data_IF_437999137747
#
_entry.id   IF_437999137747
#
_cell.length_a   1.000
_cell.length_b   1.000
_cell.length_c   1.000
_cell.angle_alpha   90.00
_cell.angle_beta   90.00
_cell.angle_gamma   90.00
#
_symmetry.space_group_name_H-M   'P 1'
#
loop_
_entity.id
_entity.type
_entity.pdbx_description
1 polymer ?
#
# COMPACT_ATOMS: atom_id res chain seq x y z
N UNK A 1 14.46 -41.53 33.48
CA UNK A 1 15.20 -40.33 33.38
C UNK A 1 15.23 -39.93 32.00
N UNK A 2 15.21 -40.77 31.03
CA UNK A 2 15.40 -40.13 29.71
C UNK A 2 13.93 -39.23 28.62
N UNK A 3 13.14 -39.93 29.64
CA UNK A 3 12.09 -39.49 28.22
C UNK A 3 11.02 -37.97 29.03
N UNK A 4 11.50 -37.76 29.86
CA UNK A 4 11.47 -36.05 30.28
C UNK A 4 12.03 -35.02 29.61
N UNK A 5 13.54 -35.48 29.32
CA UNK A 5 14.35 -34.71 28.48
C UNK A 5 14.16 -34.75 27.15
N UNK A 6 13.28 -35.64 26.17
CA UNK A 6 12.68 -35.61 24.92
C UNK A 6 11.32 -34.71 24.58
N UNK A 7 10.53 -35.16 25.75
CA UNK A 7 9.41 -34.42 25.45
C UNK A 7 9.06 -32.98 25.46
N UNK A 8 10.14 -32.15 25.90
CA UNK A 8 10.37 -30.72 26.56
C UNK A 8 11.37 -30.39 25.14
N UNK A 9 11.86 -31.21 24.48
CA UNK A 9 12.50 -30.59 23.44
C UNK A 9 11.44 -30.14 22.35
N UNK A 10 10.20 -31.59 21.69
CA UNK A 10 9.41 -30.93 21.04
C UNK A 10 8.77 -30.16 21.09
N UNK A 11 8.37 -29.74 22.69
CA UNK A 11 7.47 -28.35 22.90
C UNK A 11 8.63 -26.93 22.94
N UNK A 12 9.64 -27.44 22.50
CA UNK A 12 10.28 -26.15 22.71
C UNK A 12 10.93 -26.01 20.85
N UNK A 13 10.67 -27.28 20.09
CA UNK A 13 10.55 -26.72 18.85
C UNK A 13 9.68 -26.25 18.22
N UNK A 14 8.13 -26.62 18.32
CA UNK A 14 7.26 -26.17 18.31
C UNK A 14 7.00 -24.26 18.66
N UNK A 15 7.43 -24.26 20.06
CA UNK A 15 7.89 -22.86 20.42
C UNK A 15 8.87 -22.15 19.52
N UNK A 16 9.52 -22.50 19.16
CA UNK A 16 10.65 -21.75 18.05
C UNK A 16 10.15 -21.75 17.05
N UNK A 17 9.65 -22.83 15.91
CA UNK A 17 8.25 -22.37 15.17
C UNK A 17 7.35 -21.65 15.19
N UNK A 18 6.71 -21.33 15.68
CA UNK A 18 5.80 -20.72 16.08
C UNK A 18 6.11 -18.98 16.53
N UNK A 19 7.24 -18.77 17.35
CA UNK A 19 8.12 -17.89 17.18
C UNK A 19 8.48 -17.01 16.10
N UNK A 20 9.31 -18.15 15.34
CA UNK A 20 9.76 -17.78 13.66
C UNK A 20 8.79 -17.46 12.88
N UNK A 21 7.34 -18.31 13.18
CA UNK A 21 6.11 -18.09 11.96
C UNK A 21 5.69 -15.93 12.26
N UNK A 22 5.44 -16.24 13.87
CA UNK A 22 5.60 -14.87 14.63
C UNK A 22 6.19 -13.50 14.12
N UNK A 23 7.77 -13.82 13.65
CA UNK A 23 8.50 -12.84 13.38
C UNK A 23 8.33 -12.39 11.83
N UNK A 24 8.44 -13.53 11.36
CA UNK A 24 7.62 -13.57 9.59
C UNK A 24 6.70 -12.71 9.13
N UNK A 25 5.11 -12.86 10.12
CA UNK A 25 4.22 -12.17 10.07
C UNK A 25 4.27 -10.64 10.09
N UNK A 26 4.95 -10.43 11.30
CA UNK A 26 5.42 -9.13 11.82
C UNK A 26 6.32 -8.10 10.53
N UNK A 27 7.32 -8.67 10.08
CA UNK A 27 8.36 -8.06 9.43
C UNK A 27 7.31 -7.98 7.94
N UNK A 28 6.42 -9.19 7.65
CA UNK A 28 5.59 -9.09 6.61
C UNK A 28 4.44 -8.13 6.81
N UNK A 29 3.83 -7.74 7.88
CA UNK A 29 3.40 -6.55 7.94
C UNK A 29 3.51 -5.26 7.66
N UNK A 30 4.77 -4.67 8.44
CA UNK A 30 5.81 -3.69 8.34
C UNK A 30 6.17 -3.86 6.74
N UNK A 31 6.42 -4.89 5.63
CA UNK A 31 6.24 -4.43 4.00
C UNK A 31 5.40 -3.79 3.99
N UNK A 32 4.29 -4.75 3.80
CA UNK A 32 2.71 -4.37 3.63
C UNK A 32 2.36 -3.11 3.31
N UNK A 33 2.56 -2.46 4.80
CA UNK A 33 2.58 -1.23 5.53
C UNK A 33 3.26 -0.28 4.88
N UNK A 34 4.33 -0.22 4.39
CA UNK A 34 5.60 0.56 3.61
C UNK A 34 5.10 0.40 2.56
N UNK A 35 4.50 -0.76 1.69
CA UNK A 35 3.87 -0.97 0.44
C UNK A 35 2.79 0.16 0.02
N UNK A 36 2.11 0.09 1.08
CA UNK A 36 0.47 0.85 1.05
C UNK A 36 0.66 2.30 1.15
N UNK A 37 1.86 2.69 2.35
CA UNK A 37 1.83 3.81 2.38
C UNK A 37 2.42 4.64 0.88
N UNK A 38 3.18 3.94 0.40
CA UNK A 38 3.73 4.46 -1.11
C UNK A 38 3.06 4.32 -1.98
N UNK A 39 2.01 3.63 -2.41
CA UNK A 39 1.18 3.54 -2.95
C UNK A 39 -0.21 4.45 -2.95
N UNK A 40 -0.52 4.93 -1.70
CA UNK A 40 -1.08 5.94 -1.39
C UNK A 40 -0.43 7.36 -1.45
N UNK A 41 0.83 7.60 -1.40
CA UNK A 41 1.47 8.95 -2.57
C UNK A 41 1.74 8.83 -3.41
N UNK A 42 1.23 8.10 -4.39
CA UNK A 42 1.14 8.08 -5.22
C UNK A 42 0.03 8.57 -5.64
N UNK A 43 -0.95 7.75 -5.41
CA UNK A 43 -2.52 8.20 -5.52
C UNK A 43 -2.49 10.38 -5.26
N UNK A 44 -2.47 10.76 -4.62
CA UNK A 44 -2.01 11.77 -4.17
C UNK A 44 -1.47 12.45 -4.90
N UNK A 45 -0.58 12.21 -5.28
CA UNK A 45 0.61 12.91 -6.29
C UNK A 45 -0.45 13.09 -8.17
N UNK A 46 -0.80 11.81 -8.44
CA UNK A 46 -2.24 12.01 -9.43
C UNK A 46 -3.27 12.73 -9.11
N UNK A 47 -3.79 12.49 -7.87
CA UNK A 47 -4.43 13.76 -7.42
C UNK A 47 -4.35 15.30 -8.05
N UNK A 48 -3.12 15.59 -7.63
CA UNK A 48 -3.00 17.19 -7.60
C UNK A 48 -2.53 17.07 -9.20
N UNK A 49 -1.73 16.56 -9.52
CA UNK A 49 -1.57 16.47 -10.98
C UNK A 49 -3.03 16.50 -12.15
N UNK A 50 -3.92 16.03 -11.53
CA UNK A 50 -5.33 16.05 -12.14
C UNK A 50 -5.66 17.34 -12.08
N UNK A 51 -5.77 18.00 -10.48
CA UNK A 51 -6.06 19.36 -10.75
C UNK A 51 -5.21 20.25 -11.36
N UNK A 52 -4.09 20.44 -11.77
CA UNK A 52 -2.95 20.95 -12.32
C UNK A 52 -3.83 21.42 -13.95
N UNK A 53 -3.98 19.95 -14.16
CA UNK A 53 -4.39 19.78 -15.50
C UNK A 53 -5.94 20.03 -15.60
N UNK A 54 -6.67 20.36 -15.00
CA UNK A 54 -8.31 20.88 -14.41
C UNK A 54 -7.91 22.16 -14.82
N UNK A 55 -6.99 22.75 -13.95
CA UNK A 55 -7.23 24.73 -14.22
C UNK A 55 -6.26 24.78 -14.89
N UNK A 56 -5.49 24.16 -15.18
CA UNK A 56 -4.92 24.62 -16.77
C UNK A 56 -6.05 24.91 -17.99
N UNK A 57 -6.43 23.73 -18.20
CA UNK A 57 -8.14 23.96 -18.83
C UNK A 57 -8.71 24.94 -18.53
N UNK A 58 -9.16 24.96 -17.73
CA UNK A 58 -10.35 26.17 -17.23
C UNK A 58 -9.09 27.87 -17.47
N UNK A 59 -8.20 27.73 -17.16
CA UNK A 59 -7.18 29.07 -18.20
C UNK A 59 -7.39 29.33 -19.51
N UNK A 60 -7.29 28.13 -20.22
CA UNK A 60 -7.28 28.65 -21.61
C UNK A 60 -8.37 28.49 -21.92
N UNK A 61 -9.97 28.17 -21.27
CA UNK A 61 -10.85 28.67 -22.03
C UNK A 61 -11.57 29.84 -21.50
N UNK A 62 -11.49 30.35 -19.97
CA UNK A 62 -11.36 31.38 -19.50
C UNK A 62 -10.68 32.87 -20.60
N UNK A 63 -9.34 32.45 -20.60
CA UNK A 63 -8.52 33.10 -22.07
C UNK A 63 -9.49 33.15 -23.01
N UNK A 64 -9.92 32.16 -23.78
CA UNK A 64 -10.42 32.26 -25.27
C UNK A 64 -12.23 32.86 -24.88
N UNK A 65 -12.60 32.55 -23.82
CA UNK A 65 -14.09 33.50 -23.08
C UNK A 65 -13.38 35.24 -23.65
N UNK A 66 -12.49 35.86 -22.64
CA UNK A 66 -11.80 37.13 -22.45
C UNK A 66 -11.62 38.14 -23.90
N UNK A 67 -11.11 37.13 -24.88
CA UNK A 67 -11.20 37.34 -25.95
C UNK A 67 -12.49 37.46 -27.43
N UNK A 68 -13.41 36.79 -26.74
CA UNK A 68 -14.76 36.40 -27.56
C UNK A 68 -15.75 38.36 -26.39
N UNK A 69 -15.57 38.18 -25.23
CA UNK A 69 -16.42 38.99 -24.96
C UNK A 69 -15.53 39.76 -23.71
N UNK A 70 -16.25 41.14 -23.55
CA UNK A 70 -15.41 42.08 -23.10
C UNK A 70 -15.84 42.33 -21.50
N UNK A 71 -16.12 40.86 -21.00
CA UNK A 71 -16.36 41.08 -19.10
C UNK A 71 -15.43 41.54 -18.04
N UNK A 72 -15.12 42.13 -17.23
CA UNK A 72 -14.35 42.14 -16.33
C UNK A 72 -14.56 40.73 -14.94
N UNK A 73 -16.15 40.10 -15.18
CA UNK A 73 -15.99 38.73 -14.60
C UNK A 73 -15.33 37.63 -15.17
N UNK A 74 -14.53 37.55 -16.11
CA UNK A 74 -14.00 36.57 -16.84
C UNK A 74 -12.59 37.26 -16.26
N UNK A 75 -12.11 37.78 -16.63
CA UNK A 75 -10.47 38.64 -15.86
C UNK A 75 -10.43 38.08 -13.96
N UNK A 76 -11.66 38.30 -13.47
CA UNK A 76 -11.53 37.90 -12.23
C UNK A 76 -11.72 36.42 -12.08
N UNK A 77 -12.49 35.37 -12.96
CA UNK A 77 -12.67 34.13 -13.05
C UNK A 77 -10.75 33.79 -13.24
N UNK A 78 -10.08 34.07 -14.14
CA UNK A 78 -8.75 34.32 -14.63
C UNK A 78 -8.15 33.93 -13.63
N UNK A 79 -7.72 35.13 -13.27
CA UNK A 79 -6.78 35.32 -11.75
C UNK A 79 -7.08 34.40 -11.20
N UNK A 80 -8.65 34.13 -10.43
CA UNK A 80 -8.41 32.61 -9.58
C UNK A 80 -8.08 31.54 -10.18
N UNK A 81 -8.28 31.12 -11.46
CA UNK A 81 -7.76 29.47 -11.49
C UNK A 81 -6.13 30.08 -12.04
N UNK A 82 -5.40 31.09 -11.90
CA UNK A 82 -4.07 31.03 -12.23
C UNK A 82 -3.46 30.88 -10.72
N UNK A 83 -4.24 31.37 -9.54
CA UNK A 83 -3.83 31.09 -8.32
C UNK A 83 -4.30 29.33 -7.72
N UNK A 84 -5.41 28.74 -8.14
CA UNK A 84 -5.37 27.80 -7.79
C UNK A 84 -4.69 26.70 -8.64
N UNK A 85 -4.08 26.85 -9.57
CA UNK A 85 -3.11 26.25 -10.13
C UNK A 85 -1.86 26.58 -9.14
N UNK A 86 -1.27 27.51 -9.56
CA UNK A 86 0.15 27.81 -8.37
C UNK A 86 0.33 27.03 -7.32
N UNK A 87 -1.00 26.85 -6.41
CA UNK A 87 -1.27 26.89 -5.11
C UNK A 87 -0.89 25.10 -5.63
N UNK A 88 -1.99 24.15 -6.27
CA UNK A 88 -1.73 23.12 -6.37
C UNK A 88 -0.03 22.16 -7.37
N UNK A 89 0.60 23.56 -7.89
CA UNK A 89 1.93 22.88 -8.17
C UNK A 89 2.84 23.04 -6.67
N UNK A 90 2.68 24.11 -6.41
CA UNK A 90 3.63 24.09 -4.93
C UNK A 90 3.01 22.50 -4.18
N UNK A 91 1.83 22.44 -4.01
CA UNK A 91 1.67 21.28 -3.07
C UNK A 91 1.50 20.11 -3.73
N UNK A 92 1.94 19.77 -5.55
CA UNK A 92 2.79 18.34 -5.71
C UNK A 92 4.04 18.56 -5.67
N UNK A 93 5.14 19.57 -5.95
CA UNK A 93 6.43 19.68 -5.73
C UNK A 93 6.37 19.50 -3.83
N UNK A 94 5.99 19.80 -3.12
CA UNK A 94 6.29 19.86 -1.44
C UNK A 94 5.39 18.11 -1.23
N UNK A 95 4.60 17.39 -2.15
CA UNK A 95 4.79 16.23 -2.02
C UNK A 95 5.38 15.56 -2.40
N UNK A 96 6.21 15.68 -3.80
CA UNK A 96 7.32 14.91 -4.24
C UNK A 96 8.42 14.99 -3.84
N UNK A 97 8.93 16.08 -2.92
CA UNK A 97 9.86 16.48 -2.62
C UNK A 97 10.07 15.49 -1.20
N UNK A 98 8.73 15.71 -0.31
CA UNK A 98 8.47 14.65 0.87
C UNK A 98 8.80 12.94 0.22
N UNK A 99 8.73 12.91 -1.04
CA UNK A 99 8.74 11.35 -0.78
C UNK A 99 9.86 10.90 -1.85
N UNK A 100 10.87 12.17 -2.11
CA UNK A 100 12.12 12.08 -2.83
C UNK A 100 12.17 11.86 -4.18
N UNK A 101 11.01 12.25 -5.37
CA UNK A 101 10.82 12.30 -6.27
C UNK A 101 11.25 13.62 -6.99
N UNK A 102 12.14 13.68 -7.02
CA UNK A 102 13.00 15.18 -8.03
C UNK A 102 12.68 15.35 -9.17
N UNK A 103 12.54 13.81 -10.37
CA UNK A 103 12.54 13.89 -12.03
C UNK A 103 10.84 14.56 -12.14
N UNK A 104 10.47 14.29 -11.33
CA UNK A 104 8.42 14.74 -11.79
C UNK A 104 8.32 16.06 -11.06
N UNK A 105 9.00 17.02 -10.22
CA UNK A 105 9.28 18.47 -9.74
C UNK A 105 8.87 19.31 -11.14
N UNK A 106 7.73 20.24 -10.82
CA UNK A 106 7.86 21.73 -12.00
C UNK A 106 9.10 22.59 -11.27
N UNK A 107 9.88 22.77 -12.35
CA UNK A 107 10.65 24.04 -12.19
C UNK A 107 10.50 25.14 -12.05
N UNK A 108 11.57 25.60 -11.67
CA UNK A 108 11.38 27.32 -11.34
C UNK A 108 10.77 27.93 -12.76
N UNK A 109 11.48 27.47 -14.20
CA UNK A 109 11.03 28.12 -15.42
C UNK A 109 9.33 28.68 -14.90
N UNK A 110 8.55 27.45 -14.62
CA UNK A 110 6.94 27.25 -14.35
C UNK A 110 6.87 28.66 -13.55
N UNK A 111 7.25 29.13 -12.38
CA UNK A 111 6.96 30.63 -11.68
C UNK A 111 7.15 31.52 -13.00
N UNK A 112 8.37 31.90 -14.14
CA UNK A 112 8.74 32.59 -14.69
C UNK A 112 7.01 33.00 -15.95
N UNK A 113 7.02 31.82 -15.87
CA UNK A 113 6.02 31.57 -17.00
C UNK A 113 4.21 31.91 -16.28
N UNK A 114 4.30 31.95 -15.30
CA UNK A 114 3.00 32.56 -14.38
C UNK A 114 2.97 34.07 -14.64
N UNK A 115 3.94 34.37 -13.65
CA UNK A 115 4.24 36.10 -13.75
C UNK A 115 4.19 36.96 -15.00
N UNK A 116 4.56 36.39 -15.92
CA UNK A 116 4.62 36.70 -17.77
C UNK A 116 3.22 36.80 -17.88
N UNK A 117 2.78 35.41 -17.39
CA UNK A 117 0.77 35.24 -18.03
C UNK A 117 -0.14 36.42 -17.06
N UNK A 118 0.76 36.70 -15.79
CA UNK A 118 -0.14 37.76 -14.99
C UNK A 118 0.43 39.00 -15.50
N UNK A 119 1.43 39.82 -15.98
CA UNK A 119 1.99 40.45 -16.41
C UNK A 119 0.79 41.02 -17.56
N UNK A 120 0.56 39.82 -18.31
CA UNK A 120 -0.14 40.18 -20.17
C UNK A 120 -1.15 40.45 -19.37
N UNK A 121 -2.07 39.55 -18.89
CA UNK A 121 -3.36 39.76 -18.20
C UNK A 121 -3.65 41.19 -17.12
N UNK A 122 -2.70 41.23 -17.10
CA UNK A 122 -3.21 43.02 -16.28
C UNK A 122 -2.56 43.93 -17.09
N UNK A 123 -2.06 44.14 -18.36
CA UNK A 123 -2.03 44.67 -19.55
C UNK A 123 -3.20 44.70 -20.24
N UNK A 124 -3.64 43.94 -20.61
CA UNK A 124 -5.24 43.34 -21.47
C UNK A 124 -6.01 44.43 -20.17
N UNK A 125 -6.41 44.67 -18.84
CA UNK A 125 -6.97 44.84 -18.12
C UNK A 125 -7.00 46.44 -18.06
N UNK A 126 -5.48 47.08 -18.21
CA UNK A 126 -5.50 48.11 -18.19
C UNK A 126 -6.16 49.15 -19.69
N UNK A 127 -5.78 48.20 -20.90
CA UNK A 127 -6.02 48.60 -22.66
C UNK A 127 -7.35 48.20 -22.43
N UNK A 128 -8.26 47.68 -21.80
CA UNK A 128 -9.80 47.69 -21.84
C UNK A 128 -10.38 48.51 -20.83
N UNK A 129 -9.47 49.07 -19.55
CA UNK A 129 -10.16 50.06 -18.88
C UNK A 129 -10.03 51.46 -19.65
N UNK A 130 -9.21 51.98 -20.61
CA UNK A 130 -8.21 52.70 -21.25
C UNK A 130 -9.61 53.02 -22.19
N UNK A 131 -10.03 52.25 -22.99
CA UNK A 131 -11.50 51.26 -23.93
C UNK A 131 -12.75 51.80 -23.07
N UNK A 132 -13.09 51.66 -22.19
CA UNK A 132 -14.48 51.61 -21.53
C UNK A 132 -14.60 52.59 -20.25
N UNK A 133 -13.70 53.45 -19.44
CA UNK A 133 -14.05 53.86 -18.93
C UNK A 133 -14.68 54.74 -18.46
N UNK A 134 -15.66 53.70 -16.98
CA UNK A 134 -16.65 54.19 -16.16
C UNK A 134 -17.28 55.41 -16.36
N UNK A 135 -15.99 56.87 -16.03
CA UNK A 135 -16.64 58.20 -15.79
C UNK A 135 -16.92 59.20 -17.01
N UNK A 136 -16.91 57.89 -17.95
CA UNK A 136 -17.43 58.83 -19.62
C UNK A 136 -16.29 59.34 -20.46
N UNK A 137 -15.28 58.98 -19.99
CA UNK A 137 -14.10 59.67 -20.74
C UNK A 137 -12.97 58.49 -21.64
N UNK A 138 -13.61 57.35 -21.73
CA UNK A 138 -13.01 56.18 -22.25
C UNK A 138 -12.84 56.60 -23.99
N UNK A 139 -11.52 55.73 -24.53
CA UNK A 139 -11.78 56.33 -25.92
C UNK A 139 -12.78 56.16 -26.65
N UNK A 140 -13.95 55.02 -26.38
CA UNK A 140 -15.34 55.07 -26.99
C UNK A 140 -16.09 55.81 -26.66
N UNK A 141 -16.03 56.38 -25.32
CA UNK A 141 -16.92 57.75 -25.37
C UNK A 141 -16.55 59.14 -26.46
N UNK A 142 -15.06 59.05 -26.08
CA UNK A 142 -14.24 59.94 -26.83
C UNK A 142 -14.48 59.91 -28.46
N UNK A 143 -15.02 58.92 -28.84
CA UNK A 143 -15.21 58.50 -30.23
C UNK A 143 -16.37 59.22 -30.85
N UNK A 144 -17.64 58.35 -29.59
CA UNK A 144 -18.99 59.00 -29.68
C UNK A 144 -19.09 60.36 -30.07
N UNK A 145 -18.40 60.71 -28.63
CA UNK A 145 -18.35 62.69 -28.80
C UNK A 145 -17.95 63.42 -30.36
N UNK A 146 -16.47 62.72 -30.73
CA UNK A 146 -16.30 63.01 -32.09
C UNK A 146 -17.14 62.72 -32.72
N UNK A 147 -17.30 61.83 -33.54
CA UNK A 147 -18.68 61.53 -34.93
C UNK A 147 -19.77 62.77 -34.21
N UNK A 148 -20.30 62.83 -32.84
CA UNK A 148 -21.63 63.81 -32.80
C UNK A 148 -20.93 65.32 -33.40
N UNK A 149 -19.96 65.43 -33.08
CA UNK A 149 -18.97 66.97 -33.12
C UNK A 149 -19.12 66.92 -34.83
N UNK A 150 -18.51 65.54 -35.52
CA UNK A 150 -18.86 65.87 -36.95
C UNK A 150 -19.62 65.68 -37.43
N UNK A 151 -21.00 65.21 -37.24
CA UNK A 151 -21.94 64.87 -38.05
C UNK A 151 -22.59 66.11 -38.08
N UNK A 152 -22.54 66.96 -36.50
CA UNK A 152 -22.95 68.28 -36.52
C UNK A 152 -22.63 69.41 -37.36
N UNK A 153 -21.47 69.25 -37.50
CA UNK A 153 -20.46 69.79 -38.57
C UNK A 153 -21.06 69.90 -39.82
N UNK A 154 -21.38 68.67 -40.56
CA UNK A 154 -21.62 68.55 -41.84
C UNK A 154 -23.10 68.73 -42.11
N UNK A 155 -24.09 69.05 -41.33
CA UNK A 155 -25.26 69.67 -41.08
C UNK A 155 -25.12 71.33 -41.93
N UNK A 156 -23.65 71.96 -41.44
CA UNK A 156 -23.81 73.42 -42.17
C UNK A 156 -23.83 73.41 -43.64
N UNK A 157 -23.50 71.99 -44.29
CA UNK A 157 -23.45 71.82 -45.68
C UNK A 157 -24.01 71.35 -46.07
N UNK A 158 -25.68 71.08 -46.28
CA UNK A 158 -26.57 70.47 -46.48
C UNK A 158 -26.25 69.77 -47.90
N UNK A 159 -25.05 68.22 -48.19
CA UNK A 159 -25.07 67.85 -48.87
C UNK A 159 -25.14 66.06 -48.43
N UNK A 160 -25.94 65.77 -49.59
CA UNK A 160 -26.13 64.25 -49.21
C UNK A 160 -25.64 63.26 -49.32
N UNK A 161 -24.19 63.43 -50.59
CA UNK A 161 -23.31 62.79 -51.21
C UNK A 161 -22.44 62.74 -49.53
N UNK A 162 -22.25 64.03 -49.37
CA UNK A 162 -21.33 63.58 -48.31
C UNK A 162 -21.90 63.45 -46.86
N UNK A 163 -23.03 63.31 -46.61
CA UNK A 163 -23.76 62.65 -45.42
C UNK A 163 -23.47 61.27 -45.40
N UNK A 164 -24.41 60.41 -46.86
CA UNK A 164 -24.03 59.47 -47.09
C UNK A 164 -22.29 58.43 -46.86
N UNK A 165 -21.86 59.31 -47.07
CA UNK A 165 -20.34 58.89 -47.23
C UNK A 165 -20.00 58.80 -45.47
N UNK A 166 -20.31 59.80 -44.91
CA UNK A 166 -20.11 59.81 -43.40
C UNK A 166 -20.47 58.53 -42.28
N UNK A 167 -21.80 58.71 -42.54
CA UNK A 167 -22.87 57.68 -42.16
C UNK A 167 -22.36 55.72 -42.84
N UNK A 168 -21.61 56.25 -43.58
CA UNK A 168 -21.01 54.58 -43.99
C UNK A 168 -19.67 54.60 -43.07
N UNK A 169 -18.71 55.86 -43.52
CA UNK A 169 -17.55 55.45 -42.28
C UNK A 169 -17.87 55.34 -40.91
N UNK A 170 -18.86 55.90 -40.21
CA UNK A 170 -19.33 55.52 -38.94
C UNK A 170 -19.81 54.26 -38.68
N UNK A 171 -20.25 53.52 -39.60
CA UNK A 171 -20.90 52.32 -39.67
C UNK A 171 -19.99 51.27 -39.64
N UNK A 172 -19.15 51.40 -40.74
CA UNK A 172 -17.88 50.43 -40.90
C UNK A 172 -16.87 50.59 -39.70
N UNK A 173 -16.16 51.59 -39.10
CA UNK A 173 -16.47 51.79 -37.80
C UNK A 173 -17.01 51.37 -36.70
N UNK A 174 -18.24 51.14 -36.69
CA UNK A 174 -18.66 50.92 -35.43
C UNK A 174 -18.80 49.19 -35.89
N UNK A 175 -18.93 48.72 -36.63
CA UNK A 175 -18.38 47.34 -37.24
C UNK A 175 -17.37 46.38 -36.41
N UNK A 176 -15.86 47.31 -36.59
CA UNK A 176 -14.82 47.49 -36.11
C UNK A 176 -14.66 47.58 -34.76
N UNK A 177 -15.08 48.53 -33.87
CA UNK A 177 -15.43 47.93 -32.59
C UNK A 177 -16.23 47.08 -31.84
N UNK A 178 -17.28 46.77 -33.07
CA UNK A 178 -18.03 45.81 -32.41
C UNK A 178 -17.27 44.38 -32.30
N UNK A 179 -16.27 44.42 -33.52
CA UNK A 179 -15.45 43.08 -33.55
C UNK A 179 -14.28 43.08 -34.30
N UNK A 180 -13.10 43.73 -33.79
CA UNK A 180 -11.70 43.95 -33.92
C UNK A 180 -11.35 42.96 -34.86
N UNK A 181 -11.54 43.02 -36.01
CA UNK A 181 -10.58 42.11 -36.73
C UNK A 181 -10.05 42.85 -38.23
N UNK A 182 -8.85 42.19 -38.76
CA UNK A 182 -7.96 42.79 -39.81
C UNK A 182 -9.27 43.45 -40.91
N UNK A 183 -9.96 42.73 -41.62
CA UNK A 183 -10.62 42.82 -42.26
C UNK A 183 -12.11 44.04 -42.47
N UNK A 184 -12.29 44.18 -41.03
CA UNK A 184 -13.17 45.36 -40.41
C UNK A 184 -12.48 46.62 -40.37
N UNK A 185 -10.89 46.43 -40.21
CA UNK A 185 -10.23 47.65 -39.87
C UNK A 185 -9.70 47.72 -41.30
N UNK A 186 -9.19 47.22 -42.25
CA UNK A 186 -9.20 47.84 -43.64
C UNK A 186 -10.83 48.17 -44.64
N UNK A 187 -11.07 47.60 -44.12
CA UNK A 187 -13.00 48.26 -44.40
C UNK A 187 -13.10 49.42 -43.95
N UNK A 188 -12.89 50.06 -42.23
CA UNK A 188 -13.26 51.18 -42.00
C UNK A 188 -12.08 52.12 -42.30
N UNK A 189 -10.42 51.50 -42.40
CA UNK A 189 -9.43 52.94 -43.11
C UNK A 189 -9.81 53.13 -44.57
N UNK A 190 -10.24 52.49 -45.50
CA UNK A 190 -10.44 52.32 -46.64
C UNK A 190 -11.86 53.62 -47.00
N UNK A 191 -12.75 53.13 -45.92
CA UNK A 191 -13.72 54.66 -46.32
C UNK A 191 -13.46 55.56 -45.28
N UNK A 192 -13.08 55.90 -44.33
CA UNK A 192 -12.19 57.03 -43.95
C UNK A 192 -11.43 57.71 -44.81
N UNK A 193 -10.38 57.46 -45.55
CA UNK A 193 -9.92 58.14 -46.50
C UNK A 193 -10.84 58.09 -47.85
N UNK A 194 -12.03 58.01 -48.11
CA UNK A 194 -12.68 58.08 -49.68
C UNK A 194 -13.60 59.15 -48.61
N UNK A 195 -14.02 59.02 -47.53
CA UNK A 195 -14.68 60.21 -46.45
C UNK A 195 -13.93 61.33 -46.47
N UNK A 196 -12.24 61.13 -46.36
CA UNK A 196 -11.50 62.48 -46.49
C UNK A 196 -11.39 63.55 -47.42
N UNK A 197 -11.29 61.95 -48.68
CA UNK A 197 -11.35 62.61 -50.11
C UNK A 197 -12.42 63.75 -50.08
N UNK A 198 -13.77 63.74 -49.97
CA UNK A 198 -15.02 64.04 -50.21
C UNK A 198 -15.40 64.89 -49.19
N UNK A 199 -15.05 65.33 -48.13
CA UNK A 199 -14.72 66.52 -47.55
C UNK A 199 -14.10 67.39 -48.25
N UNK A 200 -12.54 67.23 -48.44
CA UNK A 200 -11.42 68.31 -49.40
C UNK A 200 -10.93 69.04 -47.62
N UNK A 201 -10.18 70.44 -48.18
CA UNK A 201 -9.60 71.09 -47.79
C UNK A 201 -10.57 72.51 -47.67
N UNK A 202 -11.38 72.54 -48.41
CA UNK A 202 -12.14 73.50 -48.52
C UNK A 202 -13.28 74.12 -47.34
N UNK A 203 -13.73 72.92 -46.30
CA UNK A 203 -14.70 72.83 -45.51
C UNK A 203 -13.29 72.42 -44.07
N UNK A 204 -12.88 73.98 -43.72
CA UNK A 204 -11.99 73.92 -42.23
C UNK A 204 -12.47 73.63 -41.52
N UNK A 205 -13.43 73.88 -40.81
CA UNK A 205 -14.13 73.60 -39.70
C UNK A 205 -14.22 71.83 -39.43
N UNK A 206 -15.24 71.22 -40.63
CA UNK A 206 -16.09 70.01 -41.18
C UNK A 206 -14.51 69.25 -40.93
N UNK A 207 -13.68 69.36 -42.20
CA UNK A 207 -12.03 68.62 -42.04
C UNK A 207 -11.50 68.47 -40.97
N UNK A 208 -11.21 69.76 -40.11
CA UNK A 208 -11.11 69.79 -38.58
C UNK A 208 -11.64 68.79 -37.21
N UNK A 209 -13.15 68.57 -37.82
CA UNK A 209 -13.62 67.13 -36.96
C UNK A 209 -13.57 66.44 -37.52
N UNK A 210 -13.36 65.88 -38.46
CA UNK A 210 -13.28 65.01 -39.17
C UNK A 210 -11.93 64.46 -38.98
N UNK A 211 -10.50 64.99 -38.54
CA UNK A 211 -9.26 64.75 -38.34
C UNK A 211 -9.58 64.67 -37.19
N UNK A 212 -10.38 64.98 -36.30
CA UNK A 212 -10.49 64.69 -34.73
C UNK A 212 -10.88 63.18 -34.25
N UNK A 213 -12.07 63.16 -35.29
CA UNK A 213 -12.65 61.92 -35.24
C UNK A 213 -12.02 60.86 -35.64
N UNK A 214 -10.95 61.25 -36.84
CA UNK A 214 -9.87 60.18 -37.19
C UNK A 214 -8.85 59.32 -36.36
N UNK A 215 -8.26 60.67 -35.76
CA UNK A 215 -7.64 60.71 -34.44
C UNK A 215 -7.85 59.30 -33.57
N UNK A 216 -9.16 59.70 -33.32
CA UNK A 216 -10.25 59.02 -31.95
C UNK A 216 -9.89 57.58 -32.60
N UNK A 217 -10.12 57.31 -33.49
CA UNK A 217 -10.21 56.01 -34.22
C UNK A 217 -9.08 55.49 -34.42
N UNK A 218 -8.12 56.48 -34.50
CA UNK A 218 -6.57 55.70 -34.44
C UNK A 218 -6.02 55.36 -33.37
N UNK A 219 -6.59 56.20 -32.40
CA UNK A 219 -6.37 55.60 -30.48
C UNK A 219 -6.80 54.43 -30.36
N UNK A 220 -7.81 53.99 -30.92
CA UNK A 220 -8.52 52.87 -30.83
C UNK A 220 -8.25 51.48 -31.39
N UNK A 221 -7.41 52.00 -32.70
CA UNK A 221 -7.04 50.76 -33.24
C UNK A 221 -5.74 50.79 -32.65
N UNK A 222 -4.89 51.44 -32.53
CA UNK A 222 -3.76 51.29 -32.14
C UNK A 222 -3.55 50.56 -30.08
N UNK A 223 -4.63 50.64 -29.71
CA UNK A 223 -5.05 50.04 -28.36
C UNK A 223 -5.70 48.28 -28.81
N UNK A 224 -6.24 48.71 -29.87
CA UNK A 224 -6.62 47.11 -29.91
C UNK A 224 -5.50 45.80 -30.74
N UNK A 225 -4.32 47.11 -31.07
CA UNK A 225 -2.96 46.35 -31.85
C UNK A 225 -2.80 45.70 -30.81
N UNK A 226 -2.24 46.81 -29.83
CA UNK A 226 -1.52 46.20 -28.73
C UNK A 226 -1.72 44.92 -27.73
N UNK A 227 -3.76 44.82 -27.97
CA UNK A 227 -4.08 43.71 -27.65
C UNK A 227 -3.97 42.18 -28.38
N UNK A 228 -3.96 42.95 -29.75
CA UNK A 228 -4.02 41.41 -30.34
C UNK A 228 -5.46 41.73 -31.40
N UNK A 229 -5.29 42.13 -32.51
CA UNK A 229 -6.41 41.80 -33.31
C UNK A 229 -6.93 40.71 -33.91
N UNK A 230 -6.23 39.65 -33.72
CA UNK A 230 -5.59 38.33 -34.28
C UNK A 230 -4.83 37.75 -33.43
N UNK A 231 -4.83 36.60 -33.16
CA UNK A 231 -4.28 35.33 -32.19
C UNK A 231 -3.64 35.28 -32.95
N UNK A 232 -2.64 35.97 -34.11
CA UNK A 232 -1.30 35.94 -34.44
C UNK A 232 -0.30 37.10 -34.43
N UNK A 233 -0.80 38.51 -33.23
CA UNK A 233 -0.22 39.28 -32.88
C UNK A 233 -0.50 40.10 -32.07
N UNK A 234 0.29 40.66 -31.03
CA UNK A 234 0.41 41.62 -29.87
C UNK A 234 0.65 40.41 -28.47
N UNK A 235 -0.76 40.87 -27.47
CA UNK A 235 -0.28 40.42 -26.20
C UNK A 235 -1.09 38.90 -26.53
N UNK A 236 -2.28 38.30 -27.13
CA UNK A 236 -2.72 37.80 -27.47
C UNK A 236 -1.71 36.45 -27.64
N UNK A 237 -0.91 36.74 -28.92
CA UNK A 237 0.03 36.05 -29.01
C UNK A 237 0.60 35.14 -28.41
N UNK A 238 1.40 36.39 -27.18
CA UNK A 238 2.34 36.09 -26.43
C UNK A 238 1.56 35.21 -25.21
N UNK A 239 0.43 35.46 -24.99
CA UNK A 239 -0.62 34.58 -23.93
C UNK A 239 -0.52 33.29 -24.49
N UNK A 240 -0.98 32.59 -26.09
CA UNK A 240 -0.80 31.81 -26.79
C UNK A 240 0.43 30.87 -26.89
N UNK A 241 1.27 31.25 -26.94
CA UNK A 241 2.42 30.92 -26.65
C UNK A 241 3.20 30.24 -25.04
N UNK A 242 2.42 31.46 -24.10
CA UNK A 242 2.71 30.78 -23.01
C UNK A 242 1.60 29.54 -22.60
N UNK A 243 0.32 29.95 -22.96
CA UNK A 243 -0.40 28.96 -22.93
C UNK A 243 -0.09 27.19 -23.54
N UNK A 244 0.92 27.32 -24.93
CA UNK A 244 1.14 26.36 -25.39
C UNK A 244 2.42 25.76 -24.39
N UNK A 245 3.10 26.55 -24.16
CA UNK A 245 4.52 26.47 -23.25
C UNK A 245 3.93 25.55 -21.93
N UNK A 246 3.16 25.98 -20.99
CA UNK A 246 2.44 25.33 -20.09
C UNK A 246 2.14 23.94 -20.24
N UNK A 247 0.63 23.84 -21.55
CA UNK A 247 0.69 22.81 -21.80
C UNK A 247 1.40 21.95 -22.06
N UNK A 248 2.50 22.15 -22.90
CA UNK A 248 3.50 21.21 -23.16
C UNK A 248 4.29 21.22 -21.71
N UNK A 249 4.20 21.91 -20.77
CA UNK A 249 4.76 21.71 -19.32
C UNK A 249 4.38 20.46 -18.82
N UNK A 250 3.00 20.63 -18.30
CA UNK A 250 1.67 20.23 -17.74
C UNK A 250 1.88 18.49 -18.07
N UNK A 251 1.64 18.38 -19.40
CA UNK A 251 2.42 17.31 -20.42
C UNK A 251 3.15 16.58 -20.37
N UNK A 252 4.41 17.16 -20.18
CA UNK A 252 5.95 16.30 -19.65
C UNK A 252 5.65 15.62 -18.35
N UNK A 253 4.96 16.83 -17.73
CA UNK A 253 5.05 15.80 -16.28
C UNK A 253 4.35 14.67 -16.09
N UNK A 254 3.08 15.18 -16.48
CA UNK A 254 2.41 13.68 -16.45
C UNK A 254 3.04 12.58 -17.21
N UNK A 255 3.61 12.80 -17.84
CA UNK A 255 4.27 11.53 -18.73
C UNK A 255 5.29 11.33 -17.55
N UNK A 256 6.34 11.61 -17.31
CA UNK A 256 7.41 11.39 -16.64
C UNK A 256 6.32 10.75 -14.73
N UNK A 257 5.61 11.77 -14.36
CA UNK A 257 4.69 11.18 -13.66
C UNK A 257 4.38 9.54 -13.53
N UNK A 258 3.19 9.34 -14.96
CA UNK A 258 2.88 8.09 -15.23
C UNK A 258 4.07 7.12 -15.36
N UNK A 259 4.92 7.27 -16.04
CA UNK A 259 6.24 6.01 -15.92
C UNK A 259 6.98 5.92 -14.74
N UNK A 260 7.08 7.14 -13.58
CA UNK A 260 7.47 7.23 -12.57
C UNK A 260 6.80 5.53 -11.89
N UNK A 261 5.27 6.47 -12.21
CA UNK A 261 4.14 4.92 -11.39
C UNK A 261 4.10 4.15 -11.70
N UNK A 262 3.91 4.01 -12.89
CA UNK A 262 4.00 2.63 -13.86
C UNK A 262 5.32 1.69 -13.04
N UNK A 263 6.33 2.01 -12.90
CA UNK A 263 7.43 1.14 -12.70
C UNK A 263 7.59 0.75 -10.99
N UNK A 264 6.84 2.23 -10.53
CA UNK A 264 6.71 2.07 -8.62
C UNK A 264 6.00 0.83 -8.28
N UNK A 265 4.26 0.88 -9.00
CA UNK A 265 3.18 -0.35 -8.97
C UNK A 265 3.58 -1.34 -9.15
N UNK A 266 5.11 -1.47 -10.33
CA UNK A 266 5.51 -3.04 -10.79
C UNK A 266 6.35 -3.60 -9.79
N UNK A 267 7.33 -2.50 -9.26
CA UNK A 267 8.32 -2.95 -8.02
C UNK A 267 7.53 -3.38 -6.89
N UNK A 268 6.43 -2.20 -6.79
CA UNK A 268 5.91 -2.71 -5.41
C UNK A 268 5.11 -3.80 -5.15
N UNK A 269 4.62 -4.29 -6.29
CA UNK A 269 4.11 -5.76 -6.96
C UNK A 269 4.81 -6.95 -6.54
N UNK A 270 5.85 -6.75 -6.99
CA UNK A 270 6.70 -7.78 -7.26
C UNK A 270 7.52 -8.35 -6.06
N UNK A 271 7.71 -7.08 -5.10
CA UNK A 271 8.12 -6.90 -3.56
C UNK A 271 6.98 -7.72 -3.05
N UNK A 272 5.81 -7.24 -3.09
CA UNK A 272 4.76 -7.98 -2.12
C UNK A 272 4.38 -9.74 -2.79
N UNK A 273 4.87 -10.11 -3.78
CA UNK A 273 4.82 -11.69 -4.65
C UNK A 273 6.06 -12.52 -3.59
N UNK A 274 7.42 -11.59 -3.94
CA UNK A 274 8.17 -12.36 -3.18
C UNK A 274 8.18 -12.41 -1.70
N UNK A 275 7.61 -11.13 -1.14
CA UNK A 275 7.68 -11.47 0.54
C UNK A 275 6.12 -12.49 0.35
N UNK A 276 5.15 -12.46 0.26
CA UNK A 276 4.38 -13.46 0.20
C UNK A 276 4.65 -15.29 -0.46
N UNK A 277 5.59 -14.65 -1.35
CA UNK A 277 6.75 -16.44 -1.90
C UNK A 277 7.54 -16.80 -0.39
N UNK A 278 7.64 -16.13 0.03
CA UNK A 278 8.92 -16.28 0.88
C UNK A 278 8.69 -16.67 2.35
N UNK A 279 7.00 -15.85 2.94
CA UNK A 279 6.65 -16.25 3.76
C UNK A 279 6.01 -17.65 3.58
N UNK A 280 5.23 -17.80 2.44
CA UNK A 280 4.73 -18.98 2.38
C UNK A 280 5.80 -20.17 2.71
N UNK A 281 7.06 -20.15 1.81
CA UNK A 281 7.99 -20.94 1.57
C UNK A 281 8.33 -21.78 3.33
N UNK A 282 8.71 -20.37 4.08
CA UNK A 282 8.93 -20.31 5.31
C UNK A 282 7.95 -21.03 6.31
N UNK A 283 6.74 -21.04 5.88
CA UNK A 283 6.09 -21.90 6.63
C UNK A 283 5.87 -23.17 6.05
N UNK A 284 6.29 -23.69 5.12
CA UNK A 284 6.22 -24.74 4.95
C UNK A 284 7.01 -25.60 5.06
N UNK A 285 8.20 -25.26 4.96
CA UNK A 285 9.86 -25.27 5.52
C UNK A 285 9.52 -25.94 7.37
N UNK A 286 8.81 -24.79 7.69
CA UNK A 286 8.86 -25.14 9.23
C UNK A 286 8.05 -26.23 9.47
N UNK A 287 6.77 -26.59 8.98
CA UNK A 287 5.52 -27.38 8.86
C UNK A 287 6.35 -28.87 8.32
N UNK A 288 7.13 -29.03 7.28
CA UNK A 288 8.02 -30.43 7.33
C UNK A 288 8.87 -30.81 7.80
N UNK A 289 9.71 -30.07 8.52
CA UNK A 289 10.44 -29.84 9.81
C UNK A 289 9.71 -30.68 10.82
N UNK A 290 8.43 -30.25 11.54
CA UNK A 290 8.02 -30.43 12.45
C UNK A 290 7.44 -31.89 12.25
N UNK A 291 6.76 -31.96 10.65
CA UNK A 291 6.64 -33.38 10.83
C UNK A 291 7.77 -34.72 10.25
N UNK A 292 8.86 -34.15 10.10
CA UNK A 292 10.48 -34.87 10.48
C UNK A 292 10.70 -35.12 11.54
N UNK A 293 10.27 -34.32 12.44
CA UNK A 293 10.57 -34.59 13.67
C UNK A 293 9.58 -35.41 15.10
N UNK A 294 8.15 -35.24 14.34
CA UNK A 294 7.23 -36.00 15.07
C UNK A 294 7.41 -37.21 14.68
N UNK A 295 7.69 -37.70 13.18
CA UNK A 295 8.03 -38.76 12.97
C UNK A 295 9.29 -39.47 13.72
N UNK A 296 10.10 -38.66 13.47
CA UNK A 296 11.06 -39.00 14.81
C UNK A 296 11.40 -39.84 16.14
N UNK A 297 10.25 -39.05 16.73
CA UNK A 297 10.26 -39.26 17.77
C UNK A 297 9.13 -40.06 18.10
N UNK A 298 8.15 -40.41 17.00
CA UNK A 298 7.48 -41.97 17.54
C UNK A 298 8.18 -43.15 16.84
N UNK A 299 9.19 -43.22 15.94
CA UNK A 299 10.04 -44.49 16.03
C UNK A 299 11.34 -44.34 17.09
N UNK A 300 11.79 -43.50 17.85
CA UNK A 300 12.76 -43.44 18.55
C UNK A 300 11.79 -44.23 20.02
N UNK A 301 10.52 -43.66 20.55
CA UNK A 301 9.38 -44.33 21.53
C UNK A 301 8.92 -45.52 21.21
N UNK A 302 9.29 -46.46 20.00
CA UNK A 302 8.29 -47.60 19.83
C UNK A 302 9.92 -48.58 20.01
N UNK A 303 11.02 -47.71 19.56
CA UNK A 303 12.55 -48.77 19.77
C UNK A 303 12.97 -48.82 21.25
N UNK A 304 12.16 -47.61 22.02
CA UNK A 304 12.65 -47.54 23.76
C UNK A 304 11.60 -48.82 24.41
N UNK A 305 10.28 -48.41 23.87
CA UNK A 305 9.55 -49.88 24.36
C UNK A 305 9.87 -51.26 23.72
N UNK A 306 9.88 -51.59 22.94
CA UNK A 306 10.68 -52.99 22.42
C UNK A 306 12.13 -53.28 23.52
N UNK A 307 12.56 -52.24 23.33
CA UNK A 307 14.28 -52.62 24.36
C UNK A 307 13.74 -52.71 25.25
N UNK A 308 12.46 -52.20 26.26
CA UNK A 308 12.09 -52.67 27.50
C UNK A 308 11.56 -53.61 27.77
N UNK A 309 10.90 -54.03 26.69
CA UNK A 309 10.04 -55.33 26.03
C UNK A 309 10.92 -56.83 26.43
N UNK A 310 11.90 -56.60 25.66
CA UNK A 310 12.74 -57.54 25.73
C UNK A 310 13.61 -57.67 27.04
N UNK A 311 14.10 -57.04 27.46
CA UNK A 311 14.64 -56.58 28.67
C UNK A 311 13.69 -57.88 29.84
N UNK A 312 12.50 -57.30 29.98
CA UNK A 312 11.88 -57.66 30.74
C UNK A 312 11.34 -59.42 30.28
N UNK A 313 11.21 -59.71 29.36
CA UNK A 313 10.74 -61.60 28.58
C UNK A 313 12.30 -62.16 29.33
N UNK A 314 14.03 -61.21 28.49
CA UNK A 314 15.17 -61.46 29.29
C UNK A 314 15.29 -61.72 30.58
N UNK A 315 14.82 -61.19 31.30
CA UNK A 315 15.00 -61.11 32.73
C UNK A 315 14.09 -62.12 33.39
N UNK A 316 12.69 -62.68 32.77
CA UNK A 316 11.77 -63.70 33.30
C UNK A 316 12.46 -65.10 33.53
N UNK A 317 12.61 -65.09 31.80
CA UNK A 317 12.91 -66.50 30.78
C UNK A 317 14.37 -66.86 31.90
N UNK A 318 15.32 -65.76 32.11
CA UNK A 318 16.88 -66.24 33.15
C UNK A 318 15.78 -66.72 34.19
N UNK A 319 14.88 -66.02 35.19
CA UNK A 319 14.96 -66.38 36.44
C UNK A 319 14.04 -67.78 36.28
N UNK A 320 12.92 -68.19 35.51
CA UNK A 320 12.79 -69.45 35.09
C UNK A 320 13.74 -70.32 34.96
N UNK A 321 14.73 -69.98 33.84
CA UNK A 321 15.64 -71.27 33.79
C UNK A 321 16.50 -71.63 34.96
N UNK A 322 17.21 -70.49 35.76
CA UNK A 322 17.64 -70.94 36.64
C UNK A 322 16.70 -71.53 38.06
N UNK A 323 15.65 -71.37 37.81
CA UNK A 323 14.85 -71.89 39.25
C UNK A 323 14.70 -73.56 38.97
N UNK A 324 14.89 -73.87 37.63
CA UNK A 324 14.63 -75.30 37.28
C UNK A 324 15.50 -75.97 37.67
N UNK A 325 16.99 -75.27 37.25
CA UNK A 325 18.20 -75.96 37.44
C UNK A 325 18.65 -75.68 38.90
N UNK A 326 17.78 -74.92 40.06
CA UNK A 326 18.23 -74.79 41.18
C UNK A 326 17.27 -76.40 41.84
N UNK A 327 15.86 -76.50 41.39
CA UNK A 327 14.83 -76.93 41.94
C UNK A 327 15.46 -78.90 41.94
N UNK A 328 16.29 -79.04 40.80
CA UNK A 328 16.93 -80.66 40.64
C UNK A 328 17.33 -81.20 41.62
N UNK A 329 18.79 -80.26 41.61
CA UNK A 329 19.88 -80.57 42.73
C UNK A 329 18.91 -80.56 44.57
N UNK A 330 17.83 -79.09 44.58
CA UNK A 330 17.60 -79.29 45.55
C UNK A 330 16.59 -80.11 46.23
N UNK A 331 16.13 -80.76 45.55
CA UNK A 331 15.16 -81.96 45.56
C UNK A 331 16.03 -83.38 45.29
N UNK A 332 17.27 -83.13 44.87
CA UNK A 332 17.98 -84.04 45.18
C UNK A 332 18.74 -84.15 47.21
N UNK A 333 19.01 -83.01 47.51
CA UNK A 333 19.22 -83.13 48.76
C UNK A 333 18.21 -83.08 49.72
N UNK A 334 16.97 -82.79 49.60
CA UNK A 334 15.90 -83.31 50.19
C UNK A 334 15.45 -85.05 50.02
N UNK A 335 15.72 -85.44 49.09
CA UNK A 335 15.90 -86.44 48.78
C UNK A 335 16.72 -87.19 49.83
N UNK A 336 17.64 -87.18 49.59
CA UNK A 336 18.98 -87.55 50.61
C UNK A 336 18.88 -87.25 51.63
N UNK A 337 18.54 -86.25 52.14
CA UNK A 337 18.09 -86.14 53.69
C UNK A 337 16.93 -86.83 54.54
N UNK A 338 15.98 -86.46 53.27
CA UNK A 338 14.55 -87.85 53.72
C UNK A 338 14.93 -89.42 53.86
N UNK A 339 15.68 -89.46 53.04
CA UNK A 339 16.57 -91.36 52.95
C UNK A 339 17.00 -91.56 53.87
N UNK A 340 18.16 -90.55 54.38
CA UNK A 340 19.16 -90.63 55.71
C UNK A 340 18.56 -90.76 56.75
N UNK A 341 17.15 -90.01 56.87
CA UNK A 341 16.64 -89.76 58.35
C UNK A 341 15.69 -90.97 58.98
N UNK A 342 15.52 -91.57 57.78
CA UNK A 342 15.40 -93.14 57.85
C UNK A 342 15.88 -94.59 58.03
N UNK A 343 17.24 -94.05 58.10
CA UNK A 343 18.62 -94.78 59.12
C UNK A 343 18.28 -95.08 60.69
N UNK A 344 18.94 -95.58 60.65
CA UNK A 344 19.51 -95.68 62.49
C UNK A 344 20.38 -94.87 62.85
N UNK A 345 20.17 -93.70 62.84
CA UNK A 345 21.24 -92.69 63.21
C UNK A 345 21.38 -92.22 64.52
N UNK A 346 22.43 -91.89 64.86
CA UNK A 346 22.70 -91.06 66.33
C UNK A 346 22.09 -89.69 66.31
N UNK A 347 21.78 -89.37 67.45
CA UNK A 347 21.06 -88.59 67.94
C UNK A 347 21.11 -87.10 66.94
N UNK A 348 23.38 -86.75 67.37
CA UNK A 348 23.76 -85.59 66.41
C UNK A 348 23.47 -85.79 65.09
N UNK A 349 23.43 -87.11 64.80
CA UNK A 349 23.24 -86.65 63.23
C UNK A 349 21.93 -86.48 62.20
N UNK A 350 21.40 -87.24 63.27
CA UNK A 350 19.55 -86.95 62.77
C UNK A 350 19.74 -85.53 63.17
N UNK A 351 20.13 -84.00 63.94
CA UNK A 351 19.67 -83.25 64.25
C UNK A 351 20.58 -82.58 62.85
N UNK A 352 21.72 -83.04 62.44
CA UNK A 352 22.47 -82.84 61.06
C UNK A 352 21.64 -82.93 59.60
N UNK A 353 21.07 -83.88 59.68
CA UNK A 353 20.14 -83.93 58.86
C UNK A 353 18.73 -83.50 58.38
N UNK A 354 18.34 -82.94 60.00
CA UNK A 354 17.41 -82.29 60.46
C UNK A 354 17.18 -80.83 59.73
N UNK A 355 18.84 -80.36 60.06
CA UNK A 355 19.47 -78.96 59.49
C UNK A 355 19.28 -78.70 58.34
N UNK A 356 20.17 -79.38 57.57
CA UNK A 356 20.03 -79.73 55.70
C UNK A 356 18.32 -80.00 55.37
N UNK A 357 17.90 -80.91 55.86
CA UNK A 357 16.51 -80.64 55.43
C UNK A 357 15.79 -79.58 55.81
N UNK A 358 15.30 -79.06 56.84
CA UNK A 358 15.36 -77.93 56.88
C UNK A 358 15.98 -76.20 56.21
N UNK A 359 17.30 -76.51 55.85
CA UNK A 359 18.11 -75.50 54.93
C UNK A 359 17.47 -75.55 53.72
N UNK A 360 16.97 -76.98 53.05
CA UNK A 360 16.54 -77.14 51.79
C UNK A 360 15.26 -76.88 51.41
N UNK A 361 14.31 -76.98 52.53
CA UNK A 361 13.19 -76.54 52.32
C UNK A 361 12.88 -74.99 52.46
N UNK A 362 13.67 -74.09 53.22
CA UNK A 362 13.73 -73.15 53.55
C UNK A 362 13.94 -72.05 51.99
N UNK A 363 14.99 -72.38 51.23
CA UNK A 363 15.67 -72.41 50.16
C UNK A 363 14.55 -72.77 49.12
N UNK A 364 14.09 -73.49 49.13
CA UNK A 364 13.00 -73.99 48.22
C UNK A 364 12.05 -72.73 48.01
N UNK A 365 11.51 -72.63 49.21
CA UNK A 365 10.29 -71.72 49.80
C UNK A 365 11.00 -70.05 48.91
N UNK A 366 12.12 -69.85 48.87
CA UNK A 366 12.25 -68.67 48.55
C UNK A 366 13.20 -68.29 47.01
N UNK A 367 13.02 -69.29 46.79
CA UNK A 367 13.27 -70.07 44.94
C UNK A 367 12.29 -69.72 44.36
N UNK A 368 10.71 -70.25 45.30
CA UNK A 368 9.55 -70.11 44.53
C UNK A 368 8.83 -68.61 44.95
N UNK A 369 9.16 -67.69 45.68
CA UNK A 369 8.92 -66.52 46.40
C UNK A 369 9.30 -65.50 44.69
N UNK A 370 10.63 -65.88 44.74
CA UNK A 370 11.12 -65.14 43.76
C UNK A 370 10.57 -65.20 42.32
N UNK A 371 9.89 -66.28 42.16
CA UNK A 371 9.53 -67.01 40.56
C UNK A 371 7.97 -65.80 40.92
N UNK A 372 7.44 -66.39 41.60
CA UNK A 372 5.80 -65.89 41.95
C UNK A 372 6.09 -64.30 42.19
N UNK A 373 6.91 -63.43 42.41
CA UNK A 373 6.68 -62.23 42.43
C UNK A 373 7.40 -62.12 40.69
N UNK A 374 8.15 -62.53 40.33
CA UNK A 374 8.42 -62.67 38.81
C UNK A 374 7.38 -62.50 37.87
N UNK A 375 6.47 -63.70 38.42
CA UNK A 375 5.33 -63.93 37.81
C UNK A 375 4.15 -63.14 38.00
N UNK A 376 4.11 -62.37 38.85
CA UNK A 376 3.16 -61.05 39.13
C UNK A 376 3.47 -60.01 38.39
N UNK A 377 4.95 -59.71 38.31
CA UNK A 377 5.78 -58.37 37.97
C UNK A 377 5.41 -58.55 36.19
N UNK A 378 5.34 -60.14 35.48
CA UNK A 378 4.99 -59.90 34.71
C UNK A 378 3.32 -59.92 33.80
N UNK A 379 2.62 -59.97 34.83
CA UNK A 379 1.11 -60.09 34.85
C UNK A 379 0.73 -61.75 34.09
N UNK A 380 1.71 -62.44 34.66
CA UNK A 380 1.64 -63.93 34.35
C UNK A 380 1.42 -64.87 35.05
N UNK A 381 0.73 -63.91 36.82
CA UNK A 381 -0.22 -64.77 37.84
C UNK A 381 -1.58 -64.81 37.74
N UNK A 382 -2.15 -66.08 37.32
CA UNK A 382 -3.50 -66.59 37.39
C UNK A 382 -3.99 -67.06 38.50
N UNK A 383 -5.08 -66.22 38.79
CA UNK A 383 -5.58 -66.84 40.30
C UNK A 383 -6.63 -67.97 39.62
N UNK A 384 -6.52 -68.96 40.76
CA UNK A 384 -7.71 -70.22 40.50
C UNK A 384 -8.84 -69.97 41.25
N UNK A 385 -10.34 -69.35 41.22
CA UNK A 385 -10.97 -69.46 41.91
C UNK A 385 -11.69 -70.23 42.18
N UNK A 386 -11.95 -71.00 43.45
CA UNK A 386 -12.59 -71.99 44.19
C UNK A 386 -13.26 -71.85 45.21
N UNK A 387 -14.63 -72.11 45.68
CA UNK A 387 -15.40 -72.22 46.73
C UNK A 387 -14.22 -72.81 47.98
N UNK A 388 -14.11 -71.41 48.72
CA UNK A 388 -13.79 -72.14 49.94
C UNK A 388 -14.53 -71.98 51.07
N UNK A 389 -14.18 -72.76 52.18
CA UNK A 389 -14.67 -72.80 53.49
C UNK A 389 -14.03 -72.12 54.30
N UNK A 390 -14.28 -70.27 54.75
CA UNK A 390 -13.48 -69.75 55.20
C UNK A 390 -13.13 -69.63 56.61
N UNK A 391 -13.88 -70.59 57.75
CA UNK A 391 -13.81 -71.00 58.71
C UNK A 391 -12.36 -72.25 59.01
N UNK A 392 -13.10 -72.93 57.99
CA UNK A 392 -11.53 -73.90 57.60
C UNK A 392 -10.42 -73.36 57.46
N UNK A 393 -10.06 -72.72 56.37
CA UNK A 393 -8.97 -71.71 56.19
C UNK A 393 -8.29 -71.06 57.10
N UNK A 394 -9.23 -70.47 57.73
CA UNK A 394 -8.36 -69.58 59.32
C UNK A 394 -8.17 -70.26 60.13
N UNK A 395 -8.99 -71.69 59.87
CA UNK A 395 -8.12 -73.12 61.69
C UNK A 395 -7.09 -73.46 61.39
N UNK A 396 -6.67 -73.41 59.51
CA UNK A 396 -6.04 -74.31 59.24
C UNK A 396 -4.23 -73.32 59.30
N UNK A 397 -4.77 -72.06 59.11
CA UNK A 397 -3.75 -71.20 59.28
C UNK A 397 -3.18 -70.80 60.56
N UNK A 398 -4.13 -70.77 61.87
CA UNK A 398 -3.91 -70.68 63.20
C UNK A 398 -3.21 -71.92 63.43
N UNK A 399 -3.71 -73.20 63.08
CA UNK A 399 -2.88 -74.53 63.22
C UNK A 399 -1.67 -74.51 62.85
N UNK A 400 -0.96 -73.66 61.68
CA UNK A 400 0.30 -73.99 61.21
C UNK A 400 1.00 -73.51 61.71
N UNK A 401 0.50 -71.94 62.52
CA UNK A 401 1.68 -71.23 63.37
C UNK A 401 2.01 -71.47 64.77
N UNK A 402 0.68 -72.41 65.32
CA UNK A 402 1.02 -72.84 66.63
C UNK A 402 1.65 -74.01 66.97
N UNK A 403 2.02 -75.07 65.81
CA UNK A 403 3.37 -75.89 65.71
C UNK A 403 4.93 -75.36 65.39
N UNK A 404 5.19 -74.30 65.32
CA UNK A 404 6.72 -73.89 64.93
C UNK A 404 6.95 -73.15 66.47
N UNK A 405 5.61 -72.86 67.29
CA UNK A 405 6.48 -72.21 68.75
C UNK A 405 6.20 -73.17 70.04
#
# INVERSE_FOLDING_TARGET
MLGIFSSQSLTRVVVLCSLFILVCLGLMSTINHSLTNKNSSLKELALLLNSIQYNQARIIDARAELVSNKNQDTLQRLNSYRGELEENIQSFNESAYLHNIDEIVFEPSFDQNMQAYEEYINQIDSLQKSLLNEEGKGLLESHRLAWFLLYRSSLTYNSESLSTSLLNTQYSIDNFINRPDTANLRSANSLISKTQESIGREYQYLYQAFLTYENVFQYITDTYNEIGINDDSGIRRELSGLEYALRSYVSERQANFDSYAANQLTQNQNLYWVANGTLFLSVVLAVIYLIYKSASFENWMMASKTSAARLHRSKNQFLADVSNEIRTPLNGIIGMANFLSEDNLKSHQRDQVNIISNCSNKLLSLVNDVLDLSRIESGDFRVNPVVINTKQAVFDCVELYQQDA
#
